data_IF_109565712657
#
_entry.id   IF_109565712657
#
_cell.length_a   1.000
_cell.length_b   1.000
_cell.length_c   1.000
_cell.angle_alpha   90.00
_cell.angle_beta   90.00
_cell.angle_gamma   90.00
#
_symmetry.space_group_name_H-M   'P 1'
#
loop_
_entity.id
_entity.type
_entity.pdbx_description
1 polymer ?
#
# COMPACT_ATOMS: atom_id res chain seq x y z
N UNK A 1 7.11 4.06 -45.54
CA UNK A 1 8.81 3.76 -44.64
C UNK A 1 8.06 2.95 -43.69
N UNK A 2 9.63 1.62 -43.99
CA UNK A 2 9.24 0.38 -43.08
C UNK A 2 10.52 0.56 -42.31
N UNK A 3 10.37 0.26 -40.90
CA UNK A 3 11.77 -0.35 -40.11
C UNK A 3 11.10 -1.84 -39.88
N UNK A 4 12.43 -2.37 -40.44
CA UNK A 4 12.94 -3.57 -39.27
C UNK A 4 14.22 -3.37 -38.82
N UNK A 5 13.94 -4.01 -37.68
CA UNK A 5 14.84 -4.17 -36.48
C UNK A 5 14.98 -5.68 -36.49
N UNK A 6 15.91 -6.08 -36.83
CA UNK A 6 16.65 -7.74 -36.40
C UNK A 6 17.78 -7.65 -36.17
N UNK A 7 17.75 -8.57 -35.43
CA UNK A 7 19.03 -8.73 -34.20
C UNK A 7 20.42 -8.91 -35.50
N UNK A 8 21.11 -7.52 -35.67
CA UNK A 8 21.93 -7.33 -35.57
C UNK A 8 23.07 -7.01 -34.50
N UNK A 9 24.32 -7.58 -33.70
CA UNK A 9 24.51 -7.64 -32.16
C UNK A 9 25.65 -6.61 -32.01
N UNK A 10 25.05 -4.90 -32.81
CA UNK A 10 25.51 -3.60 -32.36
C UNK A 10 23.85 -2.82 -32.38
N UNK A 11 22.86 -3.36 -32.81
CA UNK A 11 21.74 -2.26 -32.65
C UNK A 11 21.34 -2.27 -31.59
N UNK A 12 22.12 -1.72 -30.00
CA UNK A 12 21.12 -1.30 -29.36
C UNK A 12 21.06 -0.10 -29.24
N UNK A 13 20.20 0.58 -30.47
CA UNK A 13 19.73 1.66 -30.86
C UNK A 13 18.17 2.17 -31.13
N UNK A 14 18.01 2.38 -29.83
CA UNK A 14 16.90 3.49 -29.22
C UNK A 14 15.36 3.20 -30.13
N UNK A 15 14.76 1.62 -29.74
CA UNK A 15 13.37 1.82 -30.23
C UNK A 15 12.95 1.99 -28.90
N UNK A 16 13.18 2.19 -27.84
CA UNK A 16 12.64 2.60 -26.24
C UNK A 16 11.68 3.95 -27.17
N UNK A 17 11.71 4.60 -27.77
CA UNK A 17 10.98 5.68 -28.32
C UNK A 17 11.44 6.16 -29.93
N UNK A 18 10.16 5.21 -30.66
CA UNK A 18 9.77 5.88 -32.19
C UNK A 18 9.31 7.04 -32.19
N UNK A 19 10.54 8.14 -31.92
CA UNK A 19 9.88 9.33 -32.30
C UNK A 19 8.96 9.99 -32.56
N UNK A 20 8.25 10.97 -32.56
CA UNK A 20 7.37 11.60 -33.12
C UNK A 20 7.55 12.46 -34.86
N UNK A 21 8.55 12.02 -34.91
CA UNK A 21 8.97 12.03 -36.56
C UNK A 21 8.70 11.14 -37.48
N UNK A 22 8.31 9.54 -37.04
CA UNK A 22 8.35 9.12 -37.94
C UNK A 22 6.64 9.09 -38.37
N UNK A 23 5.74 9.34 -37.85
CA UNK A 23 4.05 9.61 -38.41
C UNK A 23 3.76 9.07 -39.94
N UNK A 24 4.40 8.86 -40.77
CA UNK A 24 4.38 8.36 -41.32
C UNK A 24 4.95 6.64 -41.68
N UNK A 25 5.45 5.99 -40.61
CA UNK A 25 5.66 4.81 -40.35
C UNK A 25 4.67 3.94 -40.37
N UNK A 26 4.41 3.13 -41.55
CA UNK A 26 3.52 1.83 -42.16
C UNK A 26 3.65 0.61 -41.32
N UNK A 27 4.90 0.15 -41.47
CA UNK A 27 5.29 -0.95 -41.13
C UNK A 27 6.39 -1.06 -39.92
N UNK A 28 6.46 -1.61 -38.83
CA UNK A 28 7.06 -2.04 -37.67
C UNK A 28 7.63 -3.23 -37.36
N UNK A 29 8.82 -3.62 -37.44
CA UNK A 29 9.19 -5.69 -37.29
C UNK A 29 10.43 -5.11 -36.23
N UNK A 30 9.86 -5.77 -35.14
CA UNK A 30 11.00 -5.98 -33.82
C UNK A 30 10.84 -7.64 -33.24
N UNK A 31 10.75 -8.55 -33.82
CA UNK A 31 10.74 -9.34 -33.27
C UNK A 31 12.68 -10.27 -32.96
N UNK A 32 12.31 -11.19 -31.96
CA UNK A 32 13.32 -12.02 -31.49
C UNK A 32 14.15 -10.93 -30.77
N UNK A 33 13.74 -10.13 -30.51
CA UNK A 33 14.65 -8.83 -29.56
C UNK A 33 14.21 -8.95 -27.64
N UNK A 34 15.07 -8.57 -26.97
CA UNK A 34 14.90 -8.00 -25.90
C UNK A 34 14.40 -7.17 -24.70
N UNK A 35 13.37 -6.49 -25.97
CA UNK A 35 12.58 -5.48 -26.33
C UNK A 35 11.24 -5.61 -24.98
N UNK A 36 11.02 -4.51 -23.90
CA UNK A 36 10.24 -4.82 -22.81
C UNK A 36 9.44 -4.12 -22.76
N UNK A 37 8.92 -2.97 -23.23
CA UNK A 37 8.65 -1.88 -23.60
C UNK A 37 8.46 -1.44 -25.45
N UNK A 38 7.42 -0.91 -25.34
CA UNK A 38 6.89 -0.31 -26.78
C UNK A 38 6.18 0.52 -26.90
N UNK A 39 7.14 1.86 -27.14
CA UNK A 39 5.36 3.25 -27.43
C UNK A 39 5.70 3.19 -28.92
N UNK A 40 4.33 3.01 -29.09
CA UNK A 40 4.14 3.74 -30.91
C UNK A 40 3.13 4.47 -31.24
N UNK A 41 3.00 4.99 -29.49
CA UNK A 41 1.40 5.98 -29.50
C UNK A 41 1.66 7.28 -30.66
N UNK A 42 2.76 7.52 -31.09
CA UNK A 42 2.51 8.24 -31.99
C UNK A 42 2.19 7.92 -33.73
N UNK A 43 2.71 6.87 -33.81
CA UNK A 43 2.60 6.28 -35.17
C UNK A 43 1.46 5.25 -35.86
N UNK A 44 0.46 6.26 -35.53
CA UNK A 44 -1.23 6.17 -35.82
C UNK A 44 -1.48 5.76 -37.52
N UNK A 45 -0.42 5.50 -38.48
CA UNK A 45 -0.56 5.39 -39.77
C UNK A 45 -0.03 3.75 -39.97
N UNK A 46 0.70 2.92 -38.40
CA UNK A 46 1.01 1.70 -38.64
C UNK A 46 -0.17 1.07 -39.23
N UNK A 47 0.54 0.24 -40.22
CA UNK A 47 -0.55 -0.73 -41.29
C UNK A 47 0.12 -2.25 -40.56
N UNK A 48 1.28 -2.62 -40.10
CA UNK A 48 1.82 -4.15 -40.20
C UNK A 48 2.66 -3.69 -38.31
N UNK A 49 2.55 -4.55 -37.42
CA UNK A 49 3.26 -4.54 -36.25
C UNK A 49 3.25 -5.88 -36.12
N UNK A 50 5.05 -6.53 -36.26
CA UNK A 50 5.42 -7.73 -35.69
C UNK A 50 6.17 -7.70 -34.75
N UNK A 51 6.40 -8.33 -33.48
CA UNK A 51 6.73 -8.06 -32.31
C UNK A 51 6.93 -9.28 -31.51
N UNK A 52 6.86 -10.78 -32.23
CA UNK A 52 6.62 -11.97 -31.56
C UNK A 52 8.24 -12.11 -31.07
N UNK A 53 8.33 -12.73 -30.10
CA UNK A 53 9.35 -13.37 -29.63
C UNK A 53 10.36 -12.44 -28.79
N UNK A 54 9.06 -11.62 -27.95
CA UNK A 54 9.86 -10.69 -27.18
C UNK A 54 9.70 -10.47 -25.63
N UNK A 55 10.09 -9.50 -25.18
CA UNK A 55 10.02 -9.60 -23.56
C UNK A 55 8.36 -8.39 -23.12
N UNK A 56 8.16 -8.02 -24.00
CA UNK A 56 6.75 -6.85 -24.07
C UNK A 56 6.05 -7.79 -23.00
N UNK A 57 5.31 -7.23 -21.68
CA UNK A 57 4.49 -7.74 -20.69
C UNK A 57 3.12 -6.71 -20.99
N UNK A 58 2.81 -5.66 -22.07
CA UNK A 58 1.87 -5.13 -22.45
C UNK A 58 2.31 -4.56 -23.44
N UNK A 59 0.94 -4.67 -24.46
CA UNK A 59 0.41 -3.97 -25.81
C UNK A 59 -0.97 -3.10 -25.94
N UNK A 60 -0.44 -2.02 -26.40
CA UNK A 60 -1.95 -1.18 -26.14
C UNK A 60 -1.59 -0.97 -27.84
N UNK A 61 -2.71 -1.13 -28.43
CA UNK A 61 -2.89 -0.85 -30.02
C UNK A 61 -4.21 -0.58 -30.09
N UNK A 62 -4.49 -0.22 -29.12
CA UNK A 62 -6.03 0.80 -29.33
C UNK A 62 -6.85 1.73 -30.07
N UNK A 63 -5.23 2.28 -30.08
CA UNK A 63 -5.83 3.77 -31.37
C UNK A 63 -4.99 3.49 -32.86
N UNK A 64 -4.37 2.50 -33.09
CA UNK A 64 -4.22 2.05 -34.62
C UNK A 64 -4.61 1.67 -35.27
N UNK A 65 -6.08 2.35 -35.49
CA UNK A 65 -7.15 2.11 -36.57
C UNK A 65 -6.51 1.56 -37.79
N UNK A 66 -5.87 1.74 -38.35
CA UNK A 66 -5.03 1.11 -39.91
C UNK A 66 -4.61 -0.14 -39.30
N UNK A 67 -4.19 -0.37 -38.50
CA UNK A 67 -3.62 -1.44 -38.66
C UNK A 67 -4.40 -2.70 -39.11
N UNK A 68 -3.60 -3.70 -39.65
CA UNK A 68 -4.03 -4.54 -40.46
C UNK A 68 -3.84 -6.15 -40.24
N UNK A 69 -2.26 -6.21 -39.51
CA UNK A 69 -1.52 -7.37 -39.48
C UNK A 69 -1.15 -6.86 -38.11
N UNK A 70 -1.29 -7.70 -37.03
CA UNK A 70 -0.64 -7.83 -35.65
C UNK A 70 -0.12 -8.99 -35.52
N UNK A 71 1.34 -9.24 -35.47
CA UNK A 71 1.70 -10.64 -34.75
C UNK A 71 2.92 -10.47 -33.47
N UNK A 72 2.17 -10.54 -32.04
CA UNK A 72 2.87 -10.59 -30.77
C UNK A 72 3.14 -12.00 -30.51
N UNK A 73 2.80 -13.27 -30.87
CA UNK A 73 3.45 -14.35 -30.34
C UNK A 73 4.41 -14.38 -29.53
N UNK A 74 4.10 -14.99 -28.46
CA UNK A 74 5.48 -15.97 -27.56
C UNK A 74 5.84 -14.13 -26.47
N UNK A 75 4.94 -13.53 -26.44
CA UNK A 75 5.36 -12.65 -25.82
C UNK A 75 4.85 -12.67 -24.23
N UNK A 76 5.42 -12.42 -23.23
CA UNK A 76 4.48 -12.34 -21.85
C UNK A 76 3.50 -11.34 -21.57
N UNK A 77 2.82 -11.11 -22.21
CA UNK A 77 1.48 -10.18 -22.06
C UNK A 77 0.80 -10.42 -21.34
N UNK A 78 0.54 -9.63 -20.01
CA UNK A 78 -0.73 -9.35 -19.09
C UNK A 78 -1.67 -8.57 -19.55
N UNK A 79 -1.69 -8.21 -20.90
CA UNK A 79 -2.62 -7.66 -21.59
C UNK A 79 -2.15 -7.55 -22.76
N UNK A 80 -3.41 -7.25 -24.26
CA UNK A 80 -3.52 -6.76 -25.02
C UNK A 80 -4.68 -6.27 -25.48
N UNK A 81 -4.73 -4.72 -26.10
CA UNK A 81 -5.56 -3.75 -26.00
C UNK A 81 -5.66 -3.37 -27.34
N UNK A 82 -6.48 -3.98 -27.91
CA UNK A 82 -6.96 -3.84 -29.42
C UNK A 82 -7.75 -2.67 -29.68
N UNK A 83 -8.83 -1.84 -28.53
CA UNK A 83 -10.11 -1.52 -28.64
C UNK A 83 -11.09 -2.21 -29.78
N UNK A 84 -11.73 -1.08 -30.30
CA UNK A 84 -12.43 -1.44 -31.72
C UNK A 84 -11.18 -1.74 -32.88
N UNK A 85 -10.96 -2.69 -33.65
CA UNK A 85 -9.90 -2.66 -34.63
C UNK A 85 -10.52 -3.49 -35.74
N UNK A 86 -11.32 -3.40 -36.21
CA UNK A 86 -12.33 -3.61 -37.57
C UNK A 86 -11.62 -4.39 -38.89
N UNK A 87 -10.64 -3.40 -39.20
CA UNK A 87 -9.57 -3.06 -40.09
C UNK A 87 -8.37 -4.40 -39.58
N UNK A 88 -7.90 -5.27 -38.86
CA UNK A 88 -7.24 -6.32 -38.16
C UNK A 88 -7.60 -7.22 -38.88
N UNK A 89 -7.29 -7.64 -40.10
CA UNK A 89 -7.67 -8.97 -40.21
C UNK A 89 -6.31 -10.30 -39.84
N UNK A 90 -5.51 -9.81 -40.02
CA UNK A 90 -4.30 -10.78 -39.30
C UNK A 90 -3.84 -10.41 -37.99
N UNK A 91 -4.18 -11.32 -37.32
CA UNK A 91 -4.04 -10.61 -35.56
C UNK A 91 -3.63 -12.76 -35.32
N UNK A 92 -1.88 -12.57 -35.16
CA UNK A 92 -1.71 -13.61 -34.51
C UNK A 92 -1.17 -13.33 -32.83
N UNK A 93 -1.70 -13.54 -31.89
CA UNK A 93 -1.36 -13.84 -30.83
C UNK A 93 -1.21 -15.25 -29.94
N UNK A 94 -1.24 -15.69 -29.02
CA UNK A 94 -0.72 -16.90 -28.06
C UNK A 94 -1.64 -16.49 -26.51
N UNK A 95 -1.91 -17.78 -26.23
CA UNK A 95 -1.97 -17.78 -24.12
C UNK A 95 -0.65 -16.90 -24.26
N UNK A 96 -0.96 -16.44 -22.85
CA UNK A 96 0.33 -15.34 -22.52
C UNK A 96 0.82 -16.01 -20.87
N UNK A 97 2.22 -16.17 -20.67
CA UNK A 97 2.13 -16.66 -19.24
C UNK A 97 3.59 -15.82 -19.31
N UNK A 98 3.28 -15.31 -17.59
CA UNK A 98 3.99 -13.89 -16.72
C UNK A 98 4.42 -14.62 -15.97
N UNK A 99 5.46 -13.25 -15.73
CA UNK A 99 5.95 -13.87 -13.96
C UNK A 99 6.34 -12.29 -13.49
N UNK A 100 5.64 -12.26 -11.99
CA UNK A 100 5.63 -11.32 -11.61
C UNK A 100 5.75 -11.34 -9.56
N UNK A 101 7.04 -10.05 -9.64
CA UNK A 101 7.42 -10.80 -8.33
C UNK A 101 6.06 -9.55 -7.63
N UNK A 102 5.75 -9.64 -6.48
CA UNK A 102 4.94 -9.45 -5.24
C UNK A 102 5.37 -9.49 -4.31
N UNK A 103 4.56 -8.70 -3.16
CA UNK A 103 5.22 -8.70 -1.40
C UNK A 103 3.46 -8.53 -1.27
N UNK A 104 3.44 -9.80 0.18
CA UNK A 104 2.33 -9.59 0.56
C UNK A 104 1.24 -10.59 0.34
N UNK A 105 0.22 -10.59 0.63
CA UNK A 105 -0.99 -11.42 0.34
C UNK A 105 -1.98 -10.65 -0.31
N UNK A 106 -1.87 -9.79 -1.29
CA UNK A 106 -2.33 -9.26 -2.24
C UNK A 106 -1.54 -7.89 -3.32
N UNK A 107 -2.18 -7.55 -3.94
CA UNK A 107 -1.25 -6.82 -4.90
C UNK A 107 -2.62 -6.04 -5.87
N UNK A 108 -1.26 -4.60 -6.52
CA UNK A 108 -2.76 -3.61 -7.84
C UNK A 108 -1.91 -3.70 -8.80
N UNK A 109 -3.08 -4.58 -9.65
CA UNK A 109 -2.53 -5.29 -11.15
C UNK A 109 -2.57 -4.21 -12.07
N UNK A 110 -2.83 -3.00 -11.05
CA UNK A 110 -2.72 -1.73 -12.20
C UNK A 110 -1.64 -0.84 -12.28
N UNK A 111 -1.04 -0.99 -10.66
CA UNK A 111 0.10 -0.76 -10.65
C UNK A 111 1.20 -1.40 -11.29
N UNK A 112 0.83 -3.04 -11.25
CA UNK A 112 2.04 -3.98 -12.02
C UNK A 112 2.11 -3.99 -13.37
N UNK A 113 0.73 -3.62 -13.72
CA UNK A 113 0.53 -3.16 -15.25
C UNK A 113 -0.13 -2.31 -15.51
N UNK A 114 0.94 -1.06 -16.35
CA UNK A 114 -0.04 0.20 -15.91
C UNK A 114 -0.91 0.14 -17.52
N UNK A 115 -2.29 0.83 -17.44
CA UNK A 115 -2.93 0.96 -18.61
C UNK A 115 -3.92 -0.68 -18.56
N UNK A 116 -3.22 -1.58 -17.89
CA UNK A 116 -4.78 -2.91 -17.69
C UNK A 116 -6.04 -2.33 -17.27
N UNK A 117 -7.48 -2.63 -17.49
CA UNK A 117 -8.15 -2.84 -17.33
C UNK A 117 -8.87 -3.62 -16.43
N UNK A 118 -8.81 -4.00 -15.56
CA UNK A 118 -10.01 -5.17 -14.31
C UNK A 118 -10.83 -5.37 -15.04
N UNK A 119 -11.89 -4.22 -15.79
CA UNK A 119 -13.26 -5.07 -16.20
C UNK A 119 -13.48 -5.71 -17.45
N UNK A 120 -12.11 -5.67 -18.10
CA UNK A 120 -11.81 -6.72 -19.14
C UNK A 120 -11.42 -7.90 -18.62
N UNK A 121 -11.33 -7.87 -17.79
CA UNK A 121 -10.30 -9.26 -17.05
C UNK A 121 -11.53 -10.35 -15.96
N UNK A 122 -11.44 -11.29 -16.74
CA UNK A 122 -12.37 -12.30 -16.01
C UNK A 122 -11.63 -13.61 -15.41
N UNK A 123 -11.60 -13.67 -14.04
CA UNK A 123 -10.67 -14.64 -13.47
C UNK A 123 -11.26 -15.73 -13.60
N UNK A 124 -10.07 -16.99 -14.04
CA UNK A 124 -10.34 -18.20 -14.10
C UNK A 124 -10.46 -18.96 -12.55
N UNK A 125 -9.11 -18.74 -12.24
CA UNK A 125 -8.49 -19.34 -10.80
C UNK A 125 -7.31 -18.95 -10.32
N UNK A 126 -7.41 -19.47 -9.21
CA UNK A 126 -5.55 -18.60 -8.50
C UNK A 126 -5.97 -17.54 -7.91
N UNK A 127 -6.79 -16.73 -7.81
CA UNK A 127 -6.88 -15.49 -6.76
C UNK A 127 -8.09 -15.03 -7.39
N UNK A 128 -8.79 -14.02 -6.15
CA UNK A 128 -9.57 -12.96 -6.51
C UNK A 128 -9.26 -11.69 -7.06
N UNK A 129 -10.26 -10.99 -7.90
CA UNK A 129 -9.80 -9.49 -8.54
C UNK A 129 -11.25 -8.70 -7.66
N UNK A 130 -10.58 -7.49 -6.83
CA UNK A 130 -11.75 -6.24 -6.88
C UNK A 130 -11.20 -5.72 -8.48
N UNK A 131 -12.43 -5.16 -8.96
CA UNK A 131 -12.21 -4.42 -10.64
C UNK A 131 -12.41 -3.35 -10.06
N UNK A 132 -12.97 -2.42 -8.78
CA UNK A 132 -12.74 -1.27 -8.57
C UNK A 132 -11.63 -0.61 -8.21
N UNK A 133 -11.17 -1.35 -7.17
CA UNK A 133 -9.57 -1.07 -6.36
C UNK A 133 -8.51 -1.52 -7.64
N UNK A 134 -8.56 -2.79 -8.17
CA UNK A 134 -7.49 -3.34 -8.95
C UNK A 134 -6.67 -4.46 -8.25
N UNK A 135 -7.41 -5.17 -6.67
CA UNK A 135 -6.83 -5.27 -5.60
C UNK A 135 -6.74 -7.26 -6.46
N UNK A 136 -5.61 -7.60 -6.25
CA UNK A 136 -5.69 -9.08 -6.74
C UNK A 136 -5.30 -9.69 -5.08
N UNK A 137 -6.01 -10.60 -4.41
CA UNK A 137 -6.03 -10.98 -3.42
C UNK A 137 -6.13 -12.67 -2.70
N UNK A 138 -6.45 -13.44 -2.23
CA UNK A 138 -6.50 -15.01 -1.85
C UNK A 138 -5.83 -15.53 -2.56
N UNK A 139 -5.16 -15.84 -3.80
CA UNK A 139 -3.90 -16.59 -3.91
C UNK A 139 -3.16 -17.26 -2.72
N UNK A 140 -2.67 -18.47 -3.47
CA UNK A 140 -1.59 -19.08 -3.00
C UNK A 140 -0.47 -19.22 -3.14
N UNK A 141 0.65 -18.86 -2.25
CA UNK A 141 2.00 -19.17 -3.00
C UNK A 141 2.38 -20.67 -3.83
N UNK A 142 3.29 -20.38 -5.13
CA UNK A 142 3.25 -21.76 -6.00
C UNK A 142 1.56 -21.90 -6.84
N UNK A 143 0.79 -21.57 -6.54
CA UNK A 143 -0.25 -21.74 -7.19
C UNK A 143 -0.38 -20.67 -8.18
N UNK A 144 -0.73 -20.76 -9.62
CA UNK A 144 -0.76 -19.78 -10.52
C UNK A 144 -2.16 -19.02 -10.62
N UNK A 145 -2.39 -17.80 -11.07
CA UNK A 145 -3.33 -16.59 -11.06
C UNK A 145 -3.54 -17.35 -12.28
N UNK A 146 -4.82 -17.79 -12.96
CA UNK A 146 -5.66 -17.50 -14.39
C UNK A 146 -6.43 -16.76 -14.37
N UNK A 147 -6.39 -16.09 -15.92
CA UNK A 147 -7.42 -15.14 -15.97
C UNK A 147 -7.71 -14.93 -17.65
N UNK A 148 -8.73 -15.11 -18.01
CA UNK A 148 -9.27 -14.44 -19.29
C UNK A 148 -9.10 -12.68 -19.77
N UNK A 149 -8.70 -12.66 -20.53
CA UNK A 149 -8.46 -10.97 -20.84
C UNK A 149 -9.31 -10.39 -21.75
N UNK A 150 -10.10 -9.65 -22.35
CA UNK A 150 -11.18 -9.29 -23.48
C UNK A 150 -10.06 -8.24 -23.83
N UNK A 151 -9.62 -8.55 -25.55
CA UNK A 151 -8.54 -7.46 -25.70
C UNK A 151 -9.63 -6.64 -27.01
N UNK A 152 -10.84 -6.73 -26.75
CA UNK A 152 -11.54 -5.68 -28.31
C UNK A 152 -12.32 -6.70 -29.18
N UNK A 153 -11.95 -6.17 -30.33
CA UNK A 153 -12.31 -6.60 -31.65
C UNK A 153 -11.15 -6.35 -32.48
N UNK A 154 -11.19 -7.61 -33.59
CA UNK A 154 -10.13 -7.17 -35.01
C UNK A 154 -11.73 -7.35 -35.91
N UNK A 155 -10.91 -7.81 -37.37
CA UNK A 155 -11.48 -7.71 -38.55
C UNK A 155 -12.17 -9.44 -38.70
N UNK A 156 -11.81 -9.96 -37.58
CA UNK A 156 -12.40 -11.39 -37.37
C UNK A 156 -13.54 -11.75 -36.33
N UNK A 157 -13.69 -10.29 -35.29
CA UNK A 157 -14.71 -10.56 -34.88
C UNK A 157 -13.87 -9.70 -32.82
N UNK A 158 -14.30 -10.68 -31.87
CA UNK A 158 -14.48 -10.27 -30.33
C UNK A 158 -13.31 -11.66 -30.29
N UNK A 159 -12.12 -10.42 -29.81
CA UNK A 159 -11.17 -11.09 -29.59
C UNK A 159 -10.70 -11.42 -27.89
N UNK A 160 -9.85 -12.45 -26.96
CA UNK A 160 -9.74 -12.41 -25.87
C UNK A 160 -8.48 -13.59 -26.35
N UNK A 161 -7.58 -13.51 -24.67
CA UNK A 161 -6.67 -13.99 -24.24
C UNK A 161 -6.44 -14.66 -23.43
N UNK A 162 -6.18 -15.94 -23.20
CA UNK A 162 -6.05 -16.58 -21.29
C UNK A 162 -4.42 -16.14 -20.97
N UNK A 163 -4.33 -15.37 -19.72
CA UNK A 163 -3.29 -15.13 -18.66
C UNK A 163 -2.85 -15.89 -18.15
N UNK A 164 -1.65 -16.86 -17.74
CA UNK A 164 -1.32 -17.68 -16.35
C UNK A 164 -0.10 -16.68 -15.73
N UNK A 165 -0.48 -16.30 -14.43
CA UNK A 165 0.53 -15.48 -14.34
C UNK A 165 0.91 -16.15 -13.00
N UNK A 166 2.36 -16.58 -13.01
CA UNK A 166 2.97 -17.01 -11.62
C UNK A 166 3.71 -16.26 -11.04
N UNK A 167 3.48 -15.79 -9.91
CA UNK A 167 3.82 -15.34 -8.67
C UNK A 167 5.23 -15.58 -7.78
N UNK A 168 6.00 -14.79 -8.02
CA UNK A 168 7.28 -14.81 -7.15
C UNK A 168 6.92 -13.87 -5.56
N UNK A 169 6.14 -14.64 -4.76
CA UNK A 169 5.53 -13.97 -3.83
C UNK A 169 6.96 -13.90 -2.74
N UNK A 170 7.35 -12.47 -1.73
CA UNK A 170 8.64 -12.01 -1.27
C UNK A 170 7.25 -11.71 0.16
N UNK A 171 7.83 -12.31 1.37
CA UNK A 171 7.45 -11.85 2.86
C UNK A 171 6.96 -9.78 2.68
N UNK A 172 6.16 -9.60 2.88
CA UNK A 172 6.02 -8.37 3.40
C UNK A 172 6.57 -8.00 4.58
N UNK A 173 6.80 -6.56 5.78
CA UNK A 173 6.91 -6.37 7.00
C UNK A 173 5.35 -6.65 7.52
N UNK A 174 5.21 -7.31 8.90
CA UNK A 174 4.13 -6.80 9.64
C UNK A 174 4.39 -5.82 10.44
N UNK A 175 3.49 -5.16 10.56
CA UNK A 175 3.16 -3.63 11.71
C UNK A 175 1.95 -4.06 12.82
N UNK A 176 2.67 -3.66 14.05
CA UNK A 176 1.52 -3.78 14.89
C UNK A 176 1.78 -2.35 15.83
N UNK A 177 0.88 -1.69 15.69
CA UNK A 177 0.59 -0.03 16.45
C UNK A 177 -0.76 -0.95 17.66
N UNK A 178 0.43 0.54 18.83
CA UNK A 178 -0.68 0.34 19.91
C UNK A 178 -1.61 1.59 20.04
N UNK A 179 -2.48 1.95 20.16
CA UNK A 179 -3.25 2.61 19.97
C UNK A 179 -3.44 3.44 21.71
N UNK A 180 -3.69 2.54 22.72
CA UNK A 180 -3.99 2.76 24.13
C UNK A 180 -2.75 3.60 24.59
N UNK A 181 -3.07 4.49 25.81
CA UNK A 181 -2.12 5.12 26.91
C UNK A 181 -2.35 4.26 28.00
N UNK A 182 -1.17 3.61 28.17
CA UNK A 182 -0.81 2.81 29.31
C UNK A 182 -0.44 3.38 30.69
N UNK A 183 -0.05 4.43 30.65
CA UNK A 183 0.56 5.12 31.86
C UNK A 183 -0.78 5.55 32.71
N UNK A 184 -0.62 5.81 34.17
CA UNK A 184 -2.01 6.06 34.62
C UNK A 184 -1.54 6.36 36.10
N UNK A 185 -2.47 7.12 36.92
CA UNK A 185 -2.03 6.93 38.56
C UNK A 185 -2.72 5.63 38.81
N UNK A 186 -3.13 5.12 40.03
CA UNK A 186 -3.35 4.14 40.72
C UNK A 186 -4.68 4.52 40.64
N UNK A 187 -5.95 3.74 39.95
CA UNK A 187 -7.36 3.49 40.33
C UNK A 187 -7.60 2.04 40.32
N UNK A 188 -7.17 1.18 41.20
CA UNK A 188 -7.39 -0.35 41.39
C UNK A 188 -7.64 -0.91 40.11
N UNK A 189 -7.71 -0.63 39.39
CA UNK A 189 -8.01 -1.34 37.83
C UNK A 189 -6.75 -1.94 36.98
N UNK A 190 -6.77 -2.94 36.09
CA UNK A 190 -5.58 -3.45 35.64
C UNK A 190 -5.28 -2.86 34.30
N UNK A 191 -4.28 -2.92 33.81
CA UNK A 191 -3.71 -2.40 32.36
C UNK A 191 -4.11 -3.58 31.42
N UNK A 192 -5.56 -3.89 31.17
CA UNK A 192 -5.25 -4.60 30.07
C UNK A 192 -5.48 -4.64 28.67
N UNK A 193 -4.43 -5.14 27.23
CA UNK A 193 -5.07 -4.92 26.28
C UNK A 193 -6.23 -5.59 25.76
N UNK A 194 -7.31 -5.02 24.56
CA UNK A 194 -8.45 -5.92 24.22
C UNK A 194 -7.72 -5.58 22.45
N UNK A 195 -8.37 -5.95 21.29
CA UNK A 195 -8.80 -5.86 20.55
C UNK A 195 -8.53 -4.77 19.66
N UNK A 196 -9.42 -3.82 20.47
CA UNK A 196 -9.71 -2.20 19.80
C UNK A 196 -8.14 -1.43 20.31
N UNK A 197 -7.33 -1.95 21.42
CA UNK A 197 -6.31 -1.29 21.96
C UNK A 197 -5.24 -1.34 20.40
N UNK A 198 -4.87 -1.99 19.93
CA UNK A 198 -4.08 -2.95 18.79
C UNK A 198 -4.73 -2.81 17.56
N UNK A 199 -4.01 -2.45 16.35
CA UNK A 199 -4.06 -2.34 14.78
C UNK A 199 -2.49 -3.65 14.18
N UNK A 200 -2.89 -4.40 13.57
CA UNK A 200 -1.85 -5.42 13.18
C UNK A 200 -2.21 -5.12 11.66
N UNK A 201 -1.27 -4.90 11.05
CA UNK A 201 -1.01 -4.94 9.12
C UNK A 201 -0.19 -6.26 8.91
N UNK A 202 -0.46 -6.68 7.76
CA UNK A 202 0.43 -8.31 7.77
C UNK A 202 0.09 -9.51 8.09
N UNK A 203 0.46 -9.91 8.85
CA UNK A 203 0.46 -11.22 9.21
C UNK A 203 -0.93 -11.21 10.01
N UNK A 204 -1.31 -12.79 9.52
CA UNK A 204 -2.50 -13.28 10.07
C UNK A 204 -2.49 -14.00 11.23
N UNK A 205 -1.05 -14.50 12.26
CA UNK A 205 -1.03 -15.04 12.59
C UNK A 205 -1.58 -14.23 14.27
N UNK A 206 -1.99 -15.51 15.82
CA UNK A 206 -2.59 -14.63 16.79
C UNK A 206 -1.60 -13.40 17.12
N UNK A 207 -2.01 -12.60 17.72
CA UNK A 207 -0.90 -11.71 18.49
C UNK A 207 -0.85 -12.39 19.88
N UNK A 208 0.11 -12.01 20.37
CA UNK A 208 0.84 -12.71 21.66
C UNK A 208 1.30 -11.35 22.33
N UNK A 209 0.84 -11.22 23.95
CA UNK A 209 1.16 -10.13 24.35
C UNK A 209 1.49 -10.38 26.01
N UNK A 210 2.63 -10.11 26.11
CA UNK A 210 3.19 -10.09 27.12
C UNK A 210 3.37 -8.85 28.41
N UNK A 211 3.14 -8.96 29.20
CA UNK A 211 3.76 -8.15 30.83
C UNK A 211 4.66 -8.44 31.29
N UNK A 212 5.69 -7.46 31.86
CA UNK A 212 6.76 -7.83 32.50
C UNK A 212 6.64 -6.45 33.60
N UNK A 213 7.13 -6.90 34.74
CA UNK A 213 7.13 -5.79 35.81
C UNK A 213 8.86 -5.99 36.33
N UNK A 214 9.16 -4.24 36.16
CA UNK A 214 10.85 -3.82 36.18
C UNK A 214 11.09 -4.38 38.12
N UNK A 215 11.86 -5.46 38.35
CA UNK A 215 12.55 -5.66 39.36
C UNK A 215 14.09 -5.57 39.48
N UNK A 216 14.35 -4.38 40.24
CA UNK A 216 16.06 -4.25 40.19
C UNK A 216 16.05 -3.37 39.21
N UNK A 217 17.02 -4.37 38.44
CA UNK A 217 17.99 -4.17 36.77
C UNK A 217 17.34 -5.22 36.41
N UNK A 218 16.27 -6.39 36.79
CA UNK A 218 15.57 -7.04 35.72
C UNK A 218 14.39 -6.72 35.52
N UNK A 219 13.70 -7.54 34.46
CA UNK A 219 12.03 -7.32 34.14
C UNK A 219 11.29 -8.68 34.54
N UNK A 220 10.48 -8.86 35.09
CA UNK A 220 10.12 -10.11 35.50
C UNK A 220 8.55 -10.84 34.67
N UNK A 221 8.43 -11.76 33.90
CA UNK A 221 7.40 -12.02 33.29
C UNK A 221 5.91 -11.75 34.27
N UNK A 222 4.75 -10.96 34.00
CA UNK A 222 3.66 -11.30 34.64
C UNK A 222 2.52 -12.99 34.51
N UNK A 223 2.22 -13.42 35.20
CA UNK A 223 0.84 -14.32 34.75
C UNK A 223 -0.38 -13.52 34.59
N UNK A 224 -0.79 -12.31 34.73
CA UNK A 224 -2.03 -11.41 34.57
C UNK A 224 -1.43 -9.84 33.89
N UNK A 225 -2.29 -8.88 33.47
CA UNK A 225 -2.08 -7.73 33.69
C UNK A 225 -1.64 -7.12 34.85
N UNK A 226 -1.02 -6.08 34.42
CA UNK A 226 -0.39 -5.36 36.07
C UNK A 226 -1.48 -4.30 36.18
N UNK A 227 -1.54 -4.02 37.49
CA UNK A 227 -2.76 -3.48 38.46
C UNK A 227 -1.91 -2.81 39.65
N UNK A 228 -0.99 -3.22 40.36
CA UNK A 228 -0.36 -2.49 41.44
C UNK A 228 0.64 -1.23 40.56
N UNK A 229 0.69 -0.19 41.86
CA UNK A 229 2.31 0.61 41.33
C UNK A 229 3.12 0.24 41.30
N UNK A 230 3.69 0.48 39.64
CA UNK A 230 5.35 0.09 39.48
C UNK A 230 5.51 0.33 38.17
N UNK A 231 6.68 0.09 37.75
CA UNK A 231 7.17 0.21 36.34
C UNK A 231 7.00 -0.87 35.55
N UNK A 232 6.40 -1.03 34.67
CA UNK A 232 5.82 -2.40 33.78
C UNK A 232 6.49 -1.93 32.09
N UNK A 233 6.11 -2.93 31.67
CA UNK A 233 6.49 -3.16 30.05
C UNK A 233 5.34 -4.11 29.93
N UNK A 234 5.27 -4.09 28.08
CA UNK A 234 4.22 -4.76 27.22
C UNK A 234 5.19 -4.95 25.94
N UNK A 235 5.28 -6.54 25.80
CA UNK A 235 5.51 -6.99 24.59
C UNK A 235 4.80 -7.33 23.51
N UNK A 236 4.54 -7.15 22.73
CA UNK A 236 3.01 -7.29 21.88
C UNK A 236 3.59 -7.77 20.34
N UNK A 237 3.45 -9.06 19.92
CA UNK A 237 4.23 -9.76 18.90
C UNK A 237 2.77 -10.32 17.75
N UNK A 238 3.54 -10.74 16.64
CA UNK A 238 2.70 -11.22 15.84
C UNK A 238 3.84 -12.40 15.23
N UNK A 239 3.08 -13.95 15.07
CA UNK A 239 4.71 -14.70 14.45
C UNK A 239 4.62 -13.96 12.98
N UNK A 240 5.09 -14.98 12.13
CA UNK A 240 5.54 -15.25 10.97
C UNK A 240 4.73 -16.26 10.28
N UNK A 241 4.44 -15.30 8.94
CA UNK A 241 3.65 -16.65 8.03
C UNK A 241 4.03 -16.52 6.81
N UNK A 242 3.24 -17.01 5.91
CA UNK A 242 3.65 -17.12 4.23
C UNK A 242 3.95 -15.73 3.45
N UNK A 243 3.28 -14.80 4.20
CA UNK A 243 3.20 -14.02 3.23
C UNK A 243 4.08 -12.71 4.20
N UNK A 244 3.95 -12.84 5.80
CA UNK A 244 4.68 -11.43 6.36
C UNK A 244 5.42 -12.21 7.17
N UNK A 245 6.59 -11.53 7.51
CA UNK A 245 7.60 -11.69 8.37
C UNK A 245 7.35 -11.12 9.96
N UNK A 246 7.49 -11.80 10.77
CA UNK A 246 6.92 -11.46 12.23
C UNK A 246 7.17 -10.08 12.58
N UNK A 247 6.80 -9.40 13.77
CA UNK A 247 6.77 -7.84 14.12
C UNK A 247 6.88 -8.26 15.79
N UNK A 248 7.80 -7.54 16.53
CA UNK A 248 7.20 -6.93 17.85
C UNK A 248 7.59 -5.46 18.18
N UNK A 249 6.88 -5.09 19.11
CA UNK A 249 6.98 -3.65 19.98
C UNK A 249 7.11 -4.20 21.22
N UNK A 250 7.84 -2.81 21.87
CA UNK A 250 7.74 -2.90 23.25
C UNK A 250 7.53 -1.52 23.54
N UNK A 251 6.70 -1.65 24.93
CA UNK A 251 6.48 -0.22 25.49
C UNK A 251 6.60 0.06 26.81
N UNK A 252 7.38 0.58 27.66
CA UNK A 252 7.15 1.07 28.69
C UNK A 252 6.22 1.80 29.11
N UNK A 253 5.76 1.36 30.19
CA UNK A 253 4.63 2.07 31.28
C UNK A 253 4.78 2.71 32.70
N UNK A 254 4.11 3.10 33.59
CA UNK A 254 4.03 3.68 35.08
C UNK A 254 2.47 3.30 35.60
N UNK A 255 2.17 3.22 36.53
CA UNK A 255 1.41 2.71 37.48
C UNK A 255 1.87 3.73 39.01
N UNK A 256 1.26 5.43 38.65
CA UNK A 256 1.85 5.73 39.52
C UNK A 256 0.97 6.54 41.13
N UNK A 257 1.09 6.33 42.21
CA UNK A 257 0.44 7.07 43.38
C UNK A 257 -0.15 7.73 42.99
N UNK A 258 -1.17 7.71 43.83
CA UNK A 258 -2.52 8.65 43.85
C UNK A 258 -1.98 9.98 44.50
N UNK A 259 -1.28 11.07 43.73
CA UNK A 259 -0.84 12.13 44.28
C UNK A 259 -1.66 12.34 45.83
N UNK A 260 -1.67 12.78 46.92
CA UNK A 260 -2.43 12.77 48.37
C UNK A 260 -2.26 14.63 47.88
N UNK A 261 -3.50 15.29 47.76
CA UNK A 261 -3.46 16.77 48.26
C UNK A 261 -3.13 16.92 49.26
N UNK A 262 -1.78 17.38 49.64
CA UNK A 262 -1.40 18.06 51.08
C UNK A 262 -2.38 18.44 52.10
N UNK A 263 -3.46 18.25 52.74
CA UNK A 263 -4.76 18.78 53.27
C UNK A 263 -3.95 20.69 53.85
N UNK A 264 -4.26 20.89 53.03
CA UNK A 264 -3.94 22.71 53.57
C UNK A 264 -4.35 22.91 55.39
N UNK A 265 -3.54 22.82 55.85
CA UNK A 265 -3.31 22.97 57.60
C UNK A 265 -4.08 24.78 57.55
N UNK A 266 -5.15 23.96 58.09
CA UNK A 266 -5.96 25.38 58.35
C UNK A 266 -5.11 25.70 59.74
N UNK A 267 -4.29 27.16 59.39
CA UNK A 267 -3.79 27.59 60.90
C UNK A 267 -4.78 27.48 61.88
N UNK A 268 -4.02 27.13 63.18
CA UNK A 268 -4.94 27.32 64.63
C UNK A 268 -5.95 28.73 65.05
N UNK A 269 -6.92 28.48 64.92
CA UNK A 269 -7.93 29.73 65.51
C UNK A 269 -7.46 30.10 66.54
N UNK A 270 -6.27 31.12 66.38
CA UNK A 270 -6.39 31.99 67.86
C UNK A 270 -6.95 33.54 67.53
N UNK A 271 -7.76 33.35 69.59
CA UNK A 271 -8.63 34.35 69.67
C UNK A 271 -7.63 35.84 68.78
N UNK A 272 -8.62 36.05 68.17
CA UNK A 272 -8.39 37.60 68.16
C UNK A 272 -9.43 38.39 69.10
N UNK A 273 -8.75 38.78 70.16
CA UNK A 273 -9.02 40.21 70.67
C UNK A 273 -7.93 41.07 70.28
N UNK A 274 -7.82 42.03 69.33
CA UNK A 274 -7.22 43.36 68.99
C UNK A 274 -7.61 43.63 67.77
N UNK A 275 -8.51 43.71 67.18
CA UNK A 275 -8.38 44.97 66.28
C UNK A 275 -7.42 45.11 65.42
N UNK A 276 -7.48 44.53 64.15
CA UNK A 276 -7.34 45.36 62.85
C UNK A 276 -7.79 44.73 60.93
N UNK A 277 -8.45 44.19 60.71
CA UNK A 277 -9.11 44.30 59.28
C UNK A 277 -8.69 44.54 58.36
N UNK A 278 -7.59 44.55 57.16
CA UNK A 278 -8.21 43.08 56.06
C UNK A 278 -8.57 44.02 54.87
N UNK A 279 -7.91 44.20 53.97
CA UNK A 279 -7.37 42.35 52.47
C UNK A 279 -6.88 43.42 51.89
N UNK A 280 -6.01 41.95 51.04
CA UNK A 280 -6.19 41.22 50.09
C UNK A 280 -5.85 41.39 48.82
N UNK A 281 -4.84 40.54 48.34
CA UNK A 281 -4.36 40.47 47.26
C UNK A 281 -3.78 39.42 46.81
N UNK A 282 -3.92 38.15 46.20
CA UNK A 282 -3.14 36.91 45.97
C UNK A 282 -2.50 37.42 44.10
N UNK A 283 -0.82 37.27 44.35
CA UNK A 283 -0.62 37.00 42.74
C UNK A 283 0.16 35.82 42.91
N UNK A 284 -0.85 34.85 41.96
CA UNK A 284 -0.20 33.55 41.52
C UNK A 284 1.21 33.61 40.45
N UNK A 285 2.04 32.74 40.62
CA UNK A 285 2.88 32.41 39.82
C UNK A 285 3.33 31.56 39.06
N UNK A 286 2.34 31.66 37.79
CA UNK A 286 2.05 31.32 36.79
C UNK A 286 2.89 31.76 35.82
N UNK A 287 4.18 31.24 35.18
CA UNK A 287 5.14 31.54 34.02
C UNK A 287 4.65 30.13 32.55
N UNK A 288 4.00 30.67 31.97
CA UNK A 288 3.63 31.51 30.60
C UNK A 288 4.36 31.94 29.56
N UNK A 289 4.03 31.40 28.19
CA UNK A 289 4.83 31.72 26.99
C UNK A 289 3.43 31.35 25.98
N UNK A 290 3.11 32.39 25.20
CA UNK A 290 3.52 33.63 25.03
C UNK A 290 2.09 34.36 23.69
N UNK A 291 1.86 35.33 23.63
CA UNK A 291 1.61 36.45 22.32
C UNK A 291 0.36 35.58 21.58
N UNK A 292 -0.71 36.38 20.48
CA UNK A 292 -0.89 37.90 20.86
C UNK A 292 -2.46 38.29 20.12
N UNK A 293 -3.17 39.05 20.69
CA UNK A 293 -4.11 39.75 20.09
C UNK A 293 -4.44 41.68 19.68
N UNK A 294 -4.34 41.56 18.49
CA UNK A 294 -4.16 43.50 17.74
C UNK A 294 -5.98 43.53 18.06
N UNK A 295 -6.13 44.67 19.06
CA UNK A 295 -7.17 45.31 19.18
C UNK A 295 -7.98 45.82 18.33
N UNK A 296 -9.00 46.12 17.71
CA UNK A 296 -9.79 47.10 18.26
C UNK A 296 -11.61 47.10 17.84
N UNK A 297 -12.18 47.34 18.90
CA UNK A 297 -13.67 48.53 19.12
C UNK A 297 -14.79 47.95 18.14
N UNK A 298 -15.75 47.96 19.14
CA UNK A 298 -17.24 49.38 19.25
C UNK A 298 -17.91 49.35 18.33
N UNK A 299 -19.01 48.28 18.41
CA UNK A 299 -20.36 48.94 18.82
C UNK A 299 -21.34 48.36 18.55
N UNK A 300 -22.60 47.96 19.58
CA UNK A 300 -24.02 47.88 19.20
C UNK A 300 -24.88 48.66 17.99
N UNK A 301 -25.67 47.92 17.27
CA UNK A 301 -27.17 48.02 17.50
C UNK A 301 -27.75 47.15 16.09
N UNK A 302 -29.09 47.05 16.17
CA UNK A 302 -30.03 46.02 15.68
C UNK A 302 -29.22 44.88 14.80
#
# INVERSE_FOLDING_TARGET
MSAVIQNCGFCIVQVQRLHSQNKALMGLGVSDTDIRELDISANLALRNLICNNTHLNILDVSQHKNLNILRCENSPLAYLNLGNNENLTELNKTDSTVNLDVVGSSFNIKEAYKGIDPNNMTMISGGDLDKETGIVSHYQVGTPIVYKYDCGTSGNGKETMQVTLHLNVKKGDSLITLNKELSKTYDGQPIELNETDLTVKGSSKPITILYEEKREDSWVKLNSAPREVGTYRVKISVGEDEYYHSAEIVKEFEITEVGTAVPHEVPPTGDMNSIGFNIGILLISAGAIVYSMKRNNKKRKV
#
